data_IF_712775285243
#
_entry.id   IF_712775285243
#
_cell.length_a   1.000
_cell.length_b   1.000
_cell.length_c   1.000
_cell.angle_alpha   90.00
_cell.angle_beta   90.00
_cell.angle_gamma   90.00
#
_symmetry.space_group_name_H-M   'P 1'
#
loop_
_entity.id
_entity.type
_entity.pdbx_description
1 polymer ?
#
# COMPACT_ATOMS: atom_id res chain seq x y z
N UNK A 1 1.73 3.70 0.42
CA UNK A 1 1.21 5.14 0.79
C UNK A 1 1.52 6.23 0.07
N UNK A 2 2.74 6.25 -0.98
CA UNK A 2 2.92 7.41 -1.40
C UNK A 2 4.04 8.13 -1.00
N UNK A 3 4.42 7.79 0.15
CA UNK A 3 5.50 8.34 1.47
C UNK A 3 6.61 7.80 1.37
N UNK A 4 7.39 8.72 1.00
CA UNK A 4 9.16 9.04 0.26
C UNK A 4 9.83 8.59 1.81
N UNK A 5 11.27 8.31 1.53
CA UNK A 5 12.15 7.79 2.62
C UNK A 5 12.12 9.69 3.21
N UNK A 6 12.17 10.29 2.68
CA UNK A 6 12.59 11.94 2.94
C UNK A 6 11.37 12.73 3.40
N UNK A 7 9.86 12.43 3.28
CA UNK A 7 9.08 12.71 3.29
C UNK A 7 8.89 12.21 5.09
N UNK A 8 9.04 10.84 5.29
CA UNK A 8 8.41 9.91 6.31
C UNK A 8 9.68 10.68 7.50
N UNK A 9 10.93 10.64 6.96
CA UNK A 9 11.93 11.61 7.59
C UNK A 9 11.23 12.61 8.18
N UNK A 10 10.70 13.92 7.58
CA UNK A 10 10.43 15.04 8.02
C UNK A 10 8.73 14.82 8.87
N UNK A 11 8.40 13.74 9.02
CA UNK A 11 6.59 13.49 9.24
C UNK A 11 7.17 12.78 10.77
N UNK A 12 8.23 12.62 10.76
CA UNK A 12 8.80 11.91 12.47
C UNK A 12 8.21 10.08 12.43
N UNK A 13 8.44 9.64 10.73
CA UNK A 13 7.73 8.74 10.90
C UNK A 13 8.77 7.37 9.91
N UNK A 14 8.32 5.89 10.14
CA UNK A 14 9.54 5.45 9.83
C UNK A 14 9.13 4.74 8.53
N UNK A 15 9.37 4.68 7.52
CA UNK A 15 8.69 4.27 5.84
C UNK A 15 9.67 2.62 5.73
N UNK A 16 8.77 1.33 5.55
CA UNK A 16 8.85 0.18 5.17
C UNK A 16 9.18 0.33 4.01
N UNK A 17 10.58 -0.09 2.85
CA UNK A 17 10.02 0.13 1.28
C UNK A 17 9.52 -1.15 1.20
N UNK A 18 8.90 -0.73 -0.61
CA UNK A 18 8.04 -2.04 -1.11
C UNK A 18 9.40 -2.71 -1.60
N UNK A 19 9.58 -4.15 -1.78
CA UNK A 19 10.41 -4.49 -2.78
C UNK A 19 10.15 -5.13 -3.72
N UNK A 20 10.38 -4.84 -5.27
CA UNK A 20 9.87 -5.16 -6.81
C UNK A 20 10.81 -5.83 -7.27
N UNK A 21 10.73 -7.04 -7.79
CA UNK A 21 11.99 -7.36 -8.68
C UNK A 21 11.84 -6.73 -10.38
N UNK A 22 12.86 -6.58 -11.32
CA UNK A 22 13.55 -6.40 -12.38
C UNK A 22 13.98 -7.15 -13.07
N UNK A 23 13.58 -8.09 -13.82
CA UNK A 23 14.11 -9.34 -14.90
C UNK A 23 14.77 -9.95 -13.66
N UNK A 24 14.04 -10.93 -12.54
CA UNK A 24 14.55 -11.19 -11.42
C UNK A 24 15.70 -10.68 -10.49
N UNK A 25 16.34 -9.41 -10.73
CA UNK A 25 17.16 -7.97 -9.84
C UNK A 25 15.76 -7.71 -8.55
N UNK A 26 16.57 -7.78 -7.51
CA UNK A 26 15.82 -7.29 -6.43
C UNK A 26 15.98 -5.68 -6.12
N UNK A 27 15.22 -4.89 -6.54
CA UNK A 27 15.21 -3.16 -5.90
C UNK A 27 13.89 -2.84 -5.10
N UNK A 28 14.46 -2.27 -4.73
CA UNK A 28 13.31 -1.22 -3.31
C UNK A 28 13.40 -0.10 -3.76
N UNK A 29 11.88 0.29 -3.71
CA UNK A 29 11.28 1.81 -3.90
C UNK A 29 11.92 3.03 -2.93
N UNK A 30 12.34 4.03 -4.01
CA UNK A 30 13.02 5.56 -2.99
C UNK A 30 14.78 5.25 -2.47
N UNK A 31 15.15 3.62 -2.57
CA UNK A 31 16.51 3.53 -2.06
C UNK A 31 17.61 2.96 -3.26
N UNK A 32 17.01 1.78 -4.06
CA UNK A 32 17.89 1.64 -4.98
C UNK A 32 17.61 1.74 -6.19
N UNK A 33 16.39 2.09 -6.48
CA UNK A 33 15.83 2.55 -7.86
C UNK A 33 14.85 3.73 -8.10
N UNK A 34 15.29 4.97 -8.60
CA UNK A 34 14.30 6.23 -8.54
C UNK A 34 13.11 5.91 -9.55
N UNK A 35 11.74 6.48 -9.07
CA UNK A 35 10.92 6.49 -9.98
C UNK A 35 11.25 6.32 -11.59
N UNK A 36 11.60 7.43 -11.72
CA UNK A 36 12.20 7.74 -13.17
C UNK A 36 12.65 6.63 -13.64
N UNK A 37 13.66 6.18 -13.56
CA UNK A 37 14.39 4.65 -13.82
C UNK A 37 13.18 3.59 -13.76
N UNK A 38 12.28 3.11 -12.69
CA UNK A 38 11.50 2.36 -12.76
C UNK A 38 10.52 2.52 -13.91
N UNK A 39 9.94 3.74 -14.72
CA UNK A 39 9.34 3.65 -15.76
C UNK A 39 9.80 3.76 -16.73
N UNK A 40 10.81 3.81 -17.03
CA UNK A 40 11.66 3.57 -18.28
C UNK A 40 11.72 2.18 -18.47
N UNK A 41 12.20 1.17 -17.37
CA UNK A 41 12.37 -0.04 -17.33
C UNK A 41 10.59 -0.48 -17.62
N UNK A 42 10.02 -0.22 -17.23
CA UNK A 42 8.35 -0.51 -17.17
C UNK A 42 8.04 0.03 -19.03
N UNK A 43 8.33 0.84 -19.56
CA UNK A 43 8.81 1.07 -20.83
C UNK A 43 9.19 0.33 -21.90
N UNK A 44 10.19 -0.68 -21.27
CA UNK A 44 10.97 -1.51 -21.47
C UNK A 44 10.55 -2.70 -22.18
N UNK A 45 9.11 -2.91 -21.62
CA UNK A 45 8.89 -4.37 -21.31
C UNK A 45 9.52 -5.54 -20.52
N UNK A 46 10.22 -4.93 -19.68
CA UNK A 46 10.79 -5.32 -18.52
C UNK A 46 10.16 -6.74 -17.87
N UNK A 47 10.42 -7.48 -17.37
CA UNK A 47 9.30 -8.21 -16.02
C UNK A 47 9.56 -7.82 -14.60
N UNK A 48 8.63 -6.93 -14.66
CA UNK A 48 8.38 -6.34 -13.07
C UNK A 48 7.51 -7.53 -12.38
N UNK A 49 8.18 -7.63 -10.87
CA UNK A 49 6.82 -8.12 -10.22
C UNK A 49 7.22 -7.15 -8.89
N UNK A 50 6.55 -7.38 -8.26
CA UNK A 50 5.76 -6.72 -6.31
C UNK A 50 5.95 -8.08 -5.57
N UNK A 51 6.82 -7.46 -4.59
CA UNK A 51 6.55 -8.57 -3.62
C UNK A 51 6.43 -8.11 -2.25
N UNK A 52 5.78 -8.58 -0.86
CA UNK A 52 5.54 -7.60 0.29
C UNK A 52 7.12 -8.08 0.75
N UNK A 53 7.36 -6.77 1.71
CA UNK A 53 8.71 -6.89 2.90
C UNK A 53 9.17 -8.51 3.31
N UNK A 54 10.31 -8.53 3.62
CA UNK A 54 10.45 -10.00 3.98
C UNK A 54 10.00 -9.53 5.64
N UNK A 55 9.57 -10.81 6.24
CA UNK A 55 9.36 -10.92 7.67
C UNK A 55 10.78 -10.19 8.25
N UNK A 56 11.56 -10.67 7.85
CA UNK A 56 13.14 -9.72 8.79
C UNK A 56 12.71 -8.60 8.97
N UNK A 57 13.18 -8.18 7.56
CA UNK A 57 13.00 -6.43 7.64
C UNK A 57 11.82 -5.96 8.45
N UNK A 58 10.46 -5.83 8.27
CA UNK A 58 9.64 -5.53 9.04
C UNK A 58 9.38 -5.90 10.60
N UNK A 59 10.02 -7.10 10.98
CA UNK A 59 10.49 -6.85 12.55
C UNK A 59 12.06 -5.81 13.15
N UNK A 60 13.00 -5.85 11.77
CA UNK A 60 14.14 -4.85 12.14
C UNK A 60 13.17 -3.55 12.37
N UNK A 61 12.96 -3.18 11.75
CA UNK A 61 11.92 -2.05 11.67
C UNK A 61 11.41 -1.79 12.78
N UNK A 62 10.48 -2.28 13.40
CA UNK A 62 9.81 -2.39 14.70
C UNK A 62 10.91 -2.59 16.41
N UNK A 63 11.69 -3.71 15.69
CA UNK A 63 12.97 -3.92 17.01
C UNK A 63 13.57 -2.03 16.89
N UNK A 64 14.10 -1.34 15.89
CA UNK A 64 14.57 -0.27 15.96
C UNK A 64 13.59 0.75 16.04
N UNK A 65 12.05 1.00 16.44
CA UNK A 65 11.27 1.67 16.58
C UNK A 65 11.25 1.86 17.76
N UNK A 66 11.16 0.46 18.30
CA UNK A 66 11.09 0.21 19.93
C UNK A 66 12.26 0.45 20.76
N UNK A 67 13.46 0.68 19.83
CA UNK A 67 14.19 1.58 20.65
C UNK A 67 14.20 2.65 21.37
N UNK A 68 13.61 3.41 20.84
CA UNK A 68 13.40 4.84 20.72
C UNK A 68 11.73 4.86 21.42
N UNK A 69 10.76 4.20 21.14
CA UNK A 69 9.25 4.34 21.60
C UNK A 69 8.90 3.53 22.24
N UNK A 70 8.01 3.38 23.12
CA UNK A 70 6.86 2.57 23.73
C UNK A 70 6.35 1.06 22.89
N UNK A 71 5.64 2.13 22.35
CA UNK A 71 4.38 1.13 20.84
C UNK A 71 4.81 1.43 19.67
N UNK A 72 4.57 0.85 18.73
CA UNK A 72 4.66 0.74 17.27
C UNK A 72 3.15 1.03 16.45
N UNK A 73 2.98 1.65 15.68
CA UNK A 73 1.55 1.49 14.89
C UNK A 73 2.12 1.05 13.62
N UNK A 74 1.80 -0.18 12.99
CA UNK A 74 2.25 -0.14 11.74
C UNK A 74 1.18 -0.54 10.60
N UNK A 75 1.23 0.36 9.63
CA UNK A 75 -0.23 0.71 8.16
C UNK A 75 -0.32 0.55 7.53
N UNK A 76 0.01 -1.17 7.09
CA UNK A 76 0.05 -1.83 5.97
C UNK A 76 -0.42 -1.45 4.57
N UNK A 77 -0.37 -1.64 3.54
CA UNK A 77 -1.70 -1.57 2.34
C UNK A 77 -2.99 -2.51 2.39
N UNK A 78 -3.56 -2.15 2.66
CA UNK A 78 -5.11 -3.50 2.39
C UNK A 78 -4.61 -4.64 2.18
N UNK A 79 -5.33 -5.25 2.70
CA UNK A 79 -5.38 -6.93 2.72
C UNK A 79 -5.69 -7.64 1.81
N UNK A 80 -6.42 -6.54 1.10
CA UNK A 80 -6.98 -7.45 -0.04
C UNK A 80 -6.50 -7.20 -1.40
N UNK A 81 -5.14 -6.53 -1.02
CA UNK A 81 -4.06 -6.07 -2.43
C UNK A 81 -2.94 -6.45 -1.98
N UNK A 82 -2.40 -7.01 -0.63
CA UNK A 82 -1.28 -7.77 -0.37
C UNK A 82 -1.19 -8.46 1.05
N UNK A 83 -0.76 -9.42 0.93
CA UNK A 83 -0.55 -9.95 2.36
C UNK A 83 0.54 -9.92 2.92
N UNK A 84 1.14 -8.30 3.10
CA UNK A 84 1.64 -7.71 4.16
C UNK A 84 1.18 -7.75 5.09
N UNK A 85 -0.23 -7.41 5.32
CA UNK A 85 -0.76 -6.86 6.30
C UNK A 85 -1.19 -7.89 7.13
N UNK A 86 -1.58 -9.08 6.49
CA UNK A 86 -1.71 -10.62 7.27
C UNK A 86 -0.52 -11.36 7.94
N UNK A 87 0.47 -10.86 7.13
CA UNK A 87 2.01 -11.22 7.85
C UNK A 87 2.30 -10.23 8.84
N UNK A 88 2.07 -8.82 8.68
CA UNK A 88 2.57 -8.35 9.86
C UNK A 88 1.47 -8.54 10.94
N UNK A 89 0.24 -8.75 10.80
CA UNK A 89 -0.53 -9.21 12.13
C UNK A 89 0.10 -10.26 12.87
N UNK A 90 0.71 -11.28 12.02
CA UNK A 90 0.79 -12.56 12.39
C UNK A 90 2.26 -11.68 13.03
N UNK A 91 3.16 -11.68 12.55
CA UNK A 91 4.43 -11.54 13.32
C UNK A 91 3.88 -10.51 14.33
N UNK A 92 2.81 -9.54 14.47
CA UNK A 92 2.65 -8.88 15.58
C UNK A 92 2.60 -9.23 17.20
N UNK A 93 2.18 -10.63 17.07
CA UNK A 93 1.94 -11.45 17.93
C UNK A 93 3.07 -11.81 19.29
N UNK A 94 4.52 -11.45 18.39
CA UNK A 94 5.18 -11.77 19.36
C UNK A 94 5.84 -10.61 20.07
N UNK A 95 5.48 -9.62 19.58
CA UNK A 95 5.71 -8.25 20.79
C UNK A 95 4.77 -8.04 21.75
N UNK A 96 4.46 -9.03 22.39
CA UNK A 96 3.35 -8.60 24.06
C UNK A 96 2.21 -7.17 23.50
N UNK A 97 1.85 -7.09 22.70
CA UNK A 97 1.27 -5.97 22.35
C UNK A 97 1.43 -4.83 21.83
N UNK A 98 2.34 -4.31 21.83
CA UNK A 98 3.62 -3.10 21.65
C UNK A 98 3.50 -2.69 20.03
N UNK A 99 3.42 -3.05 19.32
CA UNK A 99 3.28 -3.56 17.95
C UNK A 99 2.10 -4.03 17.45
N UNK A 100 0.78 -2.32 17.22
CA UNK A 100 -0.13 -2.76 16.54
C UNK A 100 -0.01 -2.35 15.16
N UNK A 101 -1.40 -3.91 14.62
CA UNK A 101 -1.01 -3.57 12.94
C UNK A 101 -2.35 -3.01 12.73
N UNK A 102 -2.43 -1.89 11.92
CA UNK A 102 -4.04 -1.31 11.26
C UNK A 102 -4.27 -1.99 10.04
N UNK A 103 -5.32 -2.76 9.75
CA UNK A 103 -6.28 -3.32 8.95
C UNK A 103 -7.36 -2.04 8.70
N UNK A 104 -7.49 -1.36 8.16
CA UNK A 104 -8.12 -0.54 7.62
C UNK A 104 -8.36 -0.45 6.29
N UNK A 105 -7.96 -1.06 5.23
CA UNK A 105 -8.22 -1.52 3.90
C UNK A 105 -7.96 -0.25 3.07
N UNK A 106 -6.96 0.20 3.18
CA UNK A 106 -6.80 1.60 2.46
C UNK A 106 -5.44 1.13 1.74
N UNK A 107 -5.27 2.31 0.94
CA UNK A 107 -3.69 2.05 -0.44
C UNK A 107 -3.55 3.76 -0.90
N UNK A 108 -1.93 4.02 -0.69
CA UNK A 108 -1.81 5.30 -1.80
C UNK A 108 -2.52 6.73 -1.01
N UNK A 109 -3.04 7.46 -1.64
CA UNK A 109 -3.44 8.44 -0.74
C UNK A 109 -4.52 8.44 0.52
N UNK A 110 -5.26 6.99 0.47
CA UNK A 110 -5.93 6.45 1.47
C UNK A 110 -5.18 6.49 2.81
N UNK A 111 -3.87 5.67 2.63
CA UNK A 111 -3.19 5.26 3.37
C UNK A 111 -2.55 6.39 4.04
N UNK A 112 -2.15 6.86 3.08
CA UNK A 112 -1.03 8.20 3.70
C UNK A 112 -2.37 8.97 4.71
N UNK A 113 -3.17 9.51 4.08
CA UNK A 113 -4.34 9.99 5.17
C UNK A 113 -4.29 9.14 6.61
N UNK A 114 -4.87 7.88 6.37
CA UNK A 114 -4.59 6.90 7.81
C UNK A 114 -3.15 7.44 8.52
N UNK A 115 -2.07 7.51 7.89
CA UNK A 115 -1.02 7.65 8.75
C UNK A 115 -0.98 9.21 9.22
N UNK A 116 -0.97 10.10 8.70
CA UNK A 116 -1.01 11.31 8.94
C UNK A 116 -2.37 11.53 10.30
N UNK A 117 -3.41 11.07 10.07
CA UNK A 117 -4.46 10.35 11.16
C UNK A 117 -3.67 9.85 12.50
N UNK A 118 -2.86 8.75 12.11
CA UNK A 118 -2.37 7.57 13.24
C UNK A 118 -1.29 8.66 14.13
N UNK A 119 -0.43 9.41 13.19
CA UNK A 119 0.40 10.60 14.08
C UNK A 119 0.00 11.56 15.15
N UNK A 120 -1.30 12.13 14.42
CA UNK A 120 -2.40 13.33 15.38
C UNK A 120 -2.63 12.24 16.63
N UNK A 121 -2.88 11.33 16.05
CA UNK A 121 -3.99 10.42 17.61
C UNK A 121 -2.86 9.85 18.41
N UNK A 122 -1.35 9.94 17.96
CA UNK A 122 -0.27 9.73 18.61
C UNK A 122 0.30 11.32 19.41
N UNK A 123 0.21 12.03 18.72
CA UNK A 123 0.52 13.09 19.47
C UNK A 123 -0.39 14.10 20.41
N UNK A 124 -1.37 13.67 20.24
CA UNK A 124 -2.60 13.36 21.42
C UNK A 124 -2.56 12.75 22.86
N UNK A 125 -1.56 11.73 22.60
CA UNK A 125 -1.24 10.92 23.54
C UNK A 125 -2.08 9.62 23.86
N UNK A 126 -2.49 9.31 22.55
CA UNK A 126 -3.13 7.72 22.47
C UNK A 126 -2.44 7.00 22.43
N UNK A 127 -2.54 5.33 22.40
CA UNK A 127 -2.22 4.81 22.73
C UNK A 127 -2.42 3.87 21.44
N UNK A 128 -1.26 3.02 20.80
CA UNK A 128 -1.05 2.22 19.77
C UNK A 128 -2.39 1.43 19.55
N UNK A 129 -2.78 0.83 20.20
CA UNK A 129 -4.18 0.11 20.52
C UNK A 129 -5.41 1.16 20.16
N UNK A 130 -5.55 2.51 20.60
CA UNK A 130 -6.96 2.79 20.51
C UNK A 130 -7.03 3.74 19.48
N UNK A 131 -5.39 3.95 18.52
CA UNK A 131 -5.03 4.80 17.31
C UNK A 131 -5.98 3.59 16.39
N UNK A 132 -5.38 1.97 16.48
CA UNK A 132 -5.72 0.90 15.64
C UNK A 132 -7.51 1.07 15.71
N UNK A 133 -7.74 1.09 16.76
CA UNK A 133 -9.33 0.80 16.74
C UNK A 133 -9.71 1.75 16.11
N UNK A 134 -9.46 3.17 16.13
CA UNK A 134 -9.79 4.37 15.70
C UNK A 134 -9.66 4.37 14.09
N UNK A 135 -8.96 3.79 13.63
CA UNK A 135 -8.51 4.25 11.88
C UNK A 135 -9.21 2.75 11.41
N UNK A 136 -9.44 1.64 12.10
CA UNK A 136 -10.08 0.38 11.80
C UNK A 136 -11.75 0.23 11.93
N UNK A 137 -12.48 1.75 12.92
CA UNK A 137 -13.65 1.62 12.44
C UNK A 137 -13.97 2.64 11.31
N UNK A 138 -13.71 3.14 10.61
CA UNK A 138 -13.49 4.04 9.78
C UNK A 138 -12.64 3.59 8.04
N UNK A 139 -12.80 1.71 8.37
CA UNK A 139 -12.28 1.26 7.39
C UNK A 139 -12.71 1.41 5.82
N UNK A 140 -14.08 1.37 6.17
CA UNK A 140 -14.56 1.55 5.08
C UNK A 140 -15.49 2.94 4.82
N UNK A 141 -14.98 4.15 4.91
CA UNK A 141 -15.43 5.52 4.63
C UNK A 141 -14.33 6.30 3.47
N UNK A 142 -13.89 4.87 3.03
CA UNK A 142 -13.04 5.71 1.42
C UNK A 142 -12.95 4.98 0.65
N UNK A 143 -12.99 5.28 -0.74
CA UNK A 143 -13.03 4.82 -1.95
C UNK A 143 -12.29 5.67 -2.61
N UNK A 144 -11.48 4.69 -3.87
CA UNK A 144 -10.33 5.61 -4.54
C UNK A 144 -10.74 5.16 -5.78
N UNK A 145 -10.98 5.72 -6.91
CA UNK A 145 -11.26 5.81 -8.32
C UNK A 145 -9.82 6.04 -8.91
N UNK A 146 -9.80 4.86 -10.06
CA UNK A 146 -8.87 5.18 -11.02
C UNK A 146 -9.06 5.02 -12.51
N UNK A 147 -8.39 5.79 -13.24
CA UNK A 147 -8.38 5.85 -14.74
C UNK A 147 -7.43 4.82 -14.90
N UNK A 148 -7.31 4.27 -15.83
CA UNK A 148 -6.19 3.53 -16.36
C UNK A 148 -5.93 3.77 -17.74
N UNK A 149 -4.71 4.19 -18.43
CA UNK A 149 -4.83 3.58 -20.18
C UNK A 149 -4.69 2.42 -20.30
N UNK A 150 -4.12 1.18 -19.97
CA UNK A 150 -3.88 -0.08 -19.86
C UNK A 150 -4.35 -1.07 -18.56
N UNK A 151 -5.13 -2.16 -18.72
CA UNK A 151 -5.47 -3.44 -17.49
C UNK A 151 -4.18 -4.27 -17.66
N UNK A 152 -3.25 -4.35 -18.37
CA UNK A 152 -2.15 -5.24 -18.61
C UNK A 152 -1.83 -5.72 -17.19
N UNK A 153 -0.90 -4.72 -16.47
CA UNK A 153 -0.56 -4.77 -15.03
C UNK A 153 -0.94 -5.15 -14.12
N UNK A 154 -2.14 -4.98 -13.89
CA UNK A 154 -2.90 -5.01 -12.84
C UNK A 154 -3.76 -6.03 -13.01
N UNK A 155 -4.23 -6.62 -14.38
CA UNK A 155 -4.32 -7.87 -14.80
C UNK A 155 -3.59 -9.15 -14.23
N UNK A 156 -1.93 -9.36 -14.75
CA UNK A 156 -1.12 -9.79 -14.54
C UNK A 156 -0.65 -10.08 -13.06
N UNK A 157 -0.82 -8.65 -12.41
CA UNK A 157 -0.66 -8.70 -11.11
C UNK A 157 -1.85 -9.80 -9.59
N UNK A 158 -3.11 -9.72 -10.47
CA UNK A 158 -4.23 -10.60 -9.92
C UNK A 158 -4.91 -10.05 -9.12
N UNK A 159 -5.05 -8.63 -9.16
CA UNK A 159 -5.39 -7.37 -8.38
C UNK A 159 -6.71 -6.89 -8.88
N UNK A 160 -7.05 -7.32 -9.86
CA UNK A 160 -8.59 -7.17 -10.60
C UNK A 160 -9.81 -8.03 -10.06
N UNK A 161 -11.21 -7.61 -9.98
CA UNK A 161 -12.15 -8.46 -10.13
C UNK A 161 -11.76 -8.97 -11.40
N UNK A 162 -12.57 -10.38 -11.50
CA UNK A 162 -13.28 -10.61 -12.89
C UNK A 162 -14.17 -9.94 -14.08
N UNK A 163 -14.92 -9.28 -13.23
CA UNK A 163 -15.26 -8.04 -13.79
C UNK A 163 -14.63 -7.27 -14.76
N UNK A 164 -13.59 -6.74 -13.96
CA UNK A 164 -12.65 -5.62 -14.29
C UNK A 164 -11.95 -6.53 -14.97
N UNK A 165 -11.19 -7.30 -14.74
CA UNK A 165 -10.32 -8.13 -16.06
C UNK A 165 -11.40 -7.70 -17.06
N UNK A 166 -12.63 -8.31 -17.58
CA UNK A 166 -13.17 -8.83 -18.57
C UNK A 166 -13.63 -6.98 -19.54
N UNK A 167 -13.37 -5.65 -18.71
CA UNK A 167 -13.39 -5.08 -19.75
C UNK A 167 -12.22 -4.69 -20.54
N UNK A 168 -11.00 -5.03 -20.13
CA UNK A 168 -9.74 -5.06 -20.59
C UNK A 168 -9.50 -5.39 -22.19
N UNK A 169 -10.70 -6.46 -22.24
CA UNK A 169 -10.45 -6.79 -23.83
C UNK A 169 -11.35 -5.93 -25.18
N UNK A 170 -12.01 -5.24 -24.38
CA UNK A 170 -12.76 -4.32 -25.25
C UNK A 170 -11.98 -2.32 -25.92
N UNK A 171 -11.25 -2.76 -27.24
CA UNK A 171 -10.70 -1.59 -27.91
C UNK A 171 -11.38 -0.19 -27.26
N UNK A 172 -10.34 0.85 -27.15
CA UNK A 172 -10.93 2.20 -27.11
C UNK A 172 -11.80 2.54 -25.63
N UNK A 173 -11.66 1.80 -24.92
CA UNK A 173 -12.93 1.85 -23.57
C UNK A 173 -11.67 1.95 -22.42
N UNK A 174 -11.79 3.56 -22.33
CA UNK A 174 -11.07 3.60 -20.77
C UNK A 174 -11.46 3.19 -19.56
N UNK A 175 -11.67 2.21 -18.55
CA UNK A 175 -12.15 1.50 -17.37
C UNK A 175 -12.14 2.82 -16.50
N UNK A 176 -12.74 3.13 -15.90
CA UNK A 176 -13.10 3.59 -14.05
C UNK A 176 -12.82 2.70 -13.43
N UNK A 177 -11.82 2.28 -12.56
CA UNK A 177 -12.19 1.37 -11.73
C UNK A 177 -11.72 1.88 -9.73
N UNK A 178 -12.72 1.09 -9.49
CA UNK A 178 -12.92 1.38 -7.58
C UNK A 178 -12.59 0.92 -7.07
N UNK A 179 -11.41 1.12 -5.78
CA UNK A 179 -11.29 0.33 -5.11
C UNK A 179 -11.85 0.71 -3.72
N UNK A 180 -13.08 -0.24 -3.06
CA UNK A 180 -13.29 0.17 -1.58
C UNK A 180 -12.94 -1.06 -1.06
N UNK A 181 -11.48 -1.24 -0.35
CA UNK A 181 -11.14 -2.11 0.87
C UNK A 181 -10.19 -3.48 0.37
N UNK A 182 -10.58 -3.79 -0.89
CA UNK A 182 -10.13 -5.24 -1.50
C UNK A 182 -9.23 -4.93 -2.41
N UNK A 183 -10.07 -6.01 -3.80
CA UNK A 183 -9.56 -5.61 -5.06
C UNK A 183 -9.92 -4.39 -6.18
N UNK A 184 -9.51 -4.26 -7.18
CA UNK A 184 -9.89 -3.31 -8.12
C UNK A 184 -11.10 -3.42 -8.96
N UNK A 185 -12.20 -2.97 -9.05
CA UNK A 185 -13.31 -3.53 -9.47
C UNK A 185 -13.81 -2.64 -10.53
N UNK A 186 -15.12 -3.23 -11.62
CA UNK A 186 -15.29 -1.72 -12.50
C UNK A 186 -16.39 -1.03 -11.50
N UNK A 187 -15.99 0.23 -12.00
CA UNK A 187 -17.08 1.43 -11.64
C UNK A 187 -18.00 2.23 -12.78
N UNK A 188 -16.95 2.17 -13.92
CA UNK A 188 -17.83 2.99 -15.00
C UNK A 188 -16.83 2.90 -16.19
N UNK A 189 -16.99 3.05 -17.12
CA UNK A 189 -16.69 2.61 -18.42
C UNK A 189 -16.62 4.15 -19.10
N UNK A 190 -15.44 5.23 -20.06
CA UNK A 190 -15.40 6.13 -20.42
C UNK A 190 -14.86 5.51 -22.10
N UNK A 191 -15.44 6.85 -23.08
CA UNK A 191 -14.86 6.54 -24.32
C UNK A 191 -13.41 7.80 -24.53
N UNK A 192 -12.32 7.33 -24.14
CA UNK A 192 -11.89 8.28 -24.06
C UNK A 192 -11.35 9.58 -23.34
N UNK A 193 -10.76 10.14 -23.28
CA UNK A 193 -9.94 11.06 -22.37
C UNK A 193 -11.41 12.24 -22.00
N UNK A 194 -11.89 12.70 -22.79
CA UNK A 194 -12.37 13.48 -23.28
C UNK A 194 -14.51 13.40 -22.43
N UNK A 195 -14.43 12.12 -22.07
CA UNK A 195 -16.19 11.89 -21.70
C UNK A 195 -16.00 12.40 -20.08
#
# INVERSE_FOLDING_TARGET
SGITQAEGKKMGIYVLPMPFYINEELFYEDITLTQEEFYEKLAGDADIKTSQPAPGDVMDMWDKALEEYDEVVHIPMSAGLSSSCETAIMLSQDYDGKVQVVNNHRISVTQRRSVEEAKKLADAGKSAAEIKELLEAIQWDSDIYITVDTLKYLKKGGRLTPAAAAIGTVLNLKPVLRLKGEKLDAFAKSRGWKS
#
